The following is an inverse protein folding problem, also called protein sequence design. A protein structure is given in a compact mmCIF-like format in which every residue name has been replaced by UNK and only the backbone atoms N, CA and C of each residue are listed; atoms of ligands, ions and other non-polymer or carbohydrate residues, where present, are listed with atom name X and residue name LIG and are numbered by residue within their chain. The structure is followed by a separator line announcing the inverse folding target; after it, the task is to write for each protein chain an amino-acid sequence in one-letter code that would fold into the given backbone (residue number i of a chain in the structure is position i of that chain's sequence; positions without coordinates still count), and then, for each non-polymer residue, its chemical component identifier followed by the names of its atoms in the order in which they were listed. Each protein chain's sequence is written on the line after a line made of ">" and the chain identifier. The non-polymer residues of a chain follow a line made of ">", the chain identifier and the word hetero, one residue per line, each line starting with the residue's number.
data_IF_170824667879
#
_entry.id   IF_170824667879
#
_cell.length_a   1.000
_cell.length_b   1.000
_cell.length_c   1.000
_cell.angle_alpha   90.00
_cell.angle_beta   90.00
_cell.angle_gamma   90.00
#
_symmetry.space_group_name_H-M   'P 1'
#
loop_
_entity.id
_entity.type
_entity.pdbx_description
1 polymer ?
#
# COMPACT_ATOMS: atom_id res chain seq x y z
N UNK A 1 -16.13 -6.84 6.28
CA UNK A 1 -15.34 -7.11 7.35
C UNK A 1 -13.85 -7.65 6.62
N UNK A 2 -12.67 -7.00 6.76
CA UNK A 2 -11.53 -7.32 6.40
C UNK A 2 -11.23 -8.83 7.02
N UNK A 3 -10.71 -10.05 6.77
CA UNK A 3 -10.36 -10.91 7.17
C UNK A 3 -9.12 -11.51 6.25
N UNK A 4 -8.77 -10.70 5.36
CA UNK A 4 -7.42 -11.36 4.89
C UNK A 4 -6.82 -10.28 4.37
N UNK A 5 -5.12 -10.90 4.12
CA UNK A 5 -4.53 -9.18 3.41
C UNK A 5 -3.65 -9.62 2.13
N UNK A 6 -3.10 -9.11 1.08
CA UNK A 6 -2.87 -9.59 -0.16
C UNK A 6 -1.93 -8.61 -0.78
N UNK A 7 -0.85 -9.31 -0.95
CA UNK A 7 0.08 -8.39 -1.82
C UNK A 7 -0.20 -8.85 -3.59
N UNK A 8 -0.25 -7.48 -4.49
CA UNK A 8 -0.11 -7.54 -6.01
C UNK A 8 0.91 -7.23 -6.57
N UNK A 9 2.11 -7.77 -7.54
CA UNK A 9 3.14 -7.46 -8.19
C UNK A 9 2.22 -8.14 -9.67
N UNK A 10 3.25 -7.25 -10.60
CA UNK A 10 2.77 -7.45 -12.37
C UNK A 10 4.23 -8.05 -12.71
N UNK A 11 3.86 -9.19 -13.71
CA UNK A 11 4.69 -9.48 -14.26
C UNK A 11 5.35 -8.56 -15.63
N UNK A 12 4.29 -8.04 -16.18
CA UNK A 12 4.01 -7.89 -17.49
C UNK A 12 5.02 -6.29 -18.07
N UNK A 13 5.42 -6.41 -18.78
CA UNK A 13 6.13 -5.21 -19.05
C UNK A 13 5.25 -4.27 -20.39
N UNK A 14 5.14 -3.34 -20.27
CA UNK A 14 4.73 -2.11 -20.76
C UNK A 14 3.28 -1.88 -19.96
N UNK A 15 3.07 -0.51 -20.61
CA UNK A 15 2.04 0.03 -19.61
C UNK A 15 0.19 -0.37 -20.01
N UNK A 16 0.13 -1.14 -20.99
CA UNK A 16 -1.04 -1.86 -21.97
C UNK A 16 -1.36 -3.18 -20.86
N UNK A 17 0.12 -4.05 -20.94
CA UNK A 17 -0.06 -5.16 -20.72
C UNK A 17 -0.19 -5.05 -18.79
N UNK A 18 0.62 -4.48 -18.57
CA UNK A 18 0.58 -3.93 -16.94
C UNK A 18 -0.78 -3.86 -16.79
N UNK A 19 -1.30 -3.29 -17.43
CA UNK A 19 -3.36 -2.25 -17.06
C UNK A 19 -4.02 -3.66 -17.19
N UNK A 20 -4.01 -4.67 -18.22
CA UNK A 20 -4.77 -5.55 -18.52
C UNK A 20 -4.45 -7.01 -17.51
N UNK A 21 -2.98 -7.19 -17.02
CA UNK A 21 -2.94 -7.57 -15.92
C UNK A 21 -3.61 -7.01 -14.70
N UNK A 22 -3.30 -6.12 -14.30
CA UNK A 22 -3.59 -5.36 -13.17
C UNK A 22 -5.38 -5.75 -12.55
N UNK A 23 -5.89 -5.53 -14.27
CA UNK A 23 -7.33 -5.49 -14.16
C UNK A 23 -7.85 -7.38 -14.15
N UNK A 24 -7.41 -8.06 -14.68
CA UNK A 24 -7.77 -9.65 -14.46
C UNK A 24 -7.05 -10.34 -12.36
N UNK A 25 -5.93 -9.52 -12.38
CA UNK A 25 -5.74 -9.65 -10.91
C UNK A 25 -6.86 -9.54 -9.94
N UNK A 26 -7.16 -7.78 -10.08
CA UNK A 26 -8.45 -7.06 -9.48
C UNK A 26 -9.81 -7.92 -9.31
N UNK A 27 -9.85 -8.63 -10.17
CA UNK A 27 -11.08 -9.43 -10.36
C UNK A 27 -11.21 -10.39 -9.21
N UNK A 28 -10.27 -11.43 -9.12
CA UNK A 28 -9.88 -12.16 -8.55
C UNK A 28 -9.90 -12.06 -6.45
N UNK A 29 -9.82 -10.93 -6.06
CA UNK A 29 -9.75 -10.57 -5.25
C UNK A 29 -11.37 -10.54 -4.22
N UNK A 30 -11.26 -11.18 -3.22
CA UNK A 30 -12.50 -11.54 -2.85
C UNK A 30 -12.70 -10.86 -1.72
N UNK A 31 -14.18 -10.83 -1.64
CA UNK A 31 -14.82 -10.48 -0.48
C UNK A 31 -13.96 -10.14 1.11
N UNK A 32 -13.85 -9.69 1.78
CA UNK A 32 -13.48 -9.07 2.87
C UNK A 32 -11.55 -9.53 2.62
N UNK A 33 -10.88 -9.54 1.25
CA UNK A 33 -9.80 -9.53 1.30
C UNK A 33 -9.30 -8.29 1.06
N UNK A 34 -7.86 -7.41 1.73
CA UNK A 34 -7.58 -6.32 1.48
C UNK A 34 -6.51 -6.70 0.31
N UNK A 35 -5.85 -6.38 -0.72
CA UNK A 35 -4.65 -6.72 -1.57
C UNK A 35 -4.33 -5.05 -2.08
N UNK A 36 -2.95 -5.23 -2.02
CA UNK A 36 -2.02 -3.66 -1.67
C UNK A 36 -1.51 -4.20 -3.22
N UNK A 37 -1.73 -3.74 -4.13
CA UNK A 37 -0.96 -3.09 -5.23
C UNK A 37 0.47 -2.44 -5.09
N UNK A 38 1.56 -2.15 -6.09
CA UNK A 38 3.08 -1.68 -5.84
C UNK A 38 2.41 0.06 -6.30
N UNK A 39 3.59 1.07 -5.91
CA UNK A 39 3.65 1.96 -6.40
C UNK A 39 3.50 2.16 -7.62
N UNK A 40 2.75 3.14 -8.66
CA UNK A 40 2.43 3.77 -9.54
C UNK A 40 2.88 2.26 -10.94
N UNK A 41 2.04 0.83 -10.35
CA UNK A 41 2.43 -0.46 -10.58
C UNK A 41 2.31 -0.20 -12.33
N UNK A 42 1.15 0.48 -12.92
CA UNK A 42 0.88 0.61 -13.94
C UNK A 42 1.89 1.28 -15.15
N UNK A 43 2.16 2.62 -14.59
CA UNK A 43 2.71 4.06 -15.18
C UNK A 43 4.04 3.89 -15.11
N UNK A 44 4.68 3.53 -13.77
CA UNK A 44 5.55 3.73 -12.71
C UNK A 44 5.83 5.19 -13.58
N UNK A 45 7.03 5.82 -13.47
CA UNK A 45 7.32 7.52 -13.11
C UNK A 45 7.03 8.18 -14.40
N UNK A 46 6.05 7.75 -15.37
CA UNK A 46 5.84 8.53 -16.56
C UNK A 46 4.01 8.50 -16.18
N UNK A 47 3.83 9.79 -16.66
CA UNK A 47 2.77 10.51 -16.58
C UNK A 47 2.50 10.31 -17.93
N UNK A 48 0.65 9.34 -18.03
CA UNK A 48 0.24 8.73 -19.23
C UNK A 48 -1.01 9.21 -18.97
N UNK A 49 -1.25 10.79 -18.47
CA UNK A 49 -2.01 11.87 -18.57
C UNK A 49 -3.83 11.46 -17.78
N UNK A 50 -4.69 12.02 -17.15
CA UNK A 50 -5.37 11.87 -16.63
C UNK A 50 -6.58 11.19 -17.18
N UNK A 51 -6.67 11.07 -18.11
CA UNK A 51 -7.73 10.36 -19.19
C UNK A 51 -7.50 8.63 -19.18
N UNK A 52 -5.96 8.19 -19.32
CA UNK A 52 -5.74 7.25 -18.90
C UNK A 52 -6.22 6.92 -17.57
N UNK A 53 -5.72 7.62 -16.57
CA UNK A 53 -5.80 6.99 -14.93
C UNK A 53 -7.20 7.02 -14.61
N UNK A 54 -7.74 8.07 -15.01
CA UNK A 54 -9.47 7.77 -15.01
C UNK A 54 -10.16 6.80 -15.44
N UNK A 55 -9.99 6.27 -16.85
CA UNK A 55 -10.37 4.84 -17.47
C UNK A 55 -9.60 3.91 -16.63
N UNK A 56 -8.47 3.71 -16.55
CA UNK A 56 -8.55 2.62 -15.47
C UNK A 56 -8.42 2.77 -13.82
N UNK A 57 -8.89 3.37 -13.22
CA UNK A 57 -9.81 3.39 -12.18
C UNK A 57 -11.17 3.17 -12.28
N UNK A 58 -11.95 3.36 -13.29
CA UNK A 58 -13.34 3.23 -13.83
C UNK A 58 -13.24 1.60 -14.01
N UNK A 59 -12.10 1.55 -14.62
CA UNK A 59 -12.56 -0.25 -15.03
C UNK A 59 -11.57 -1.10 -13.89
N UNK A 60 -11.13 -0.69 -12.95
CA UNK A 60 -10.64 -1.19 -11.70
C UNK A 60 -12.02 -1.37 -10.75
N UNK A 61 -13.31 -0.21 -10.69
CA UNK A 61 -13.87 -0.02 -9.92
C UNK A 61 -15.27 -1.36 -10.47
N UNK A 62 -14.79 -1.72 -12.01
CA UNK A 62 -15.47 -2.20 -11.99
C UNK A 62 -15.31 -3.38 -11.99
N UNK A 63 -14.25 -3.70 -12.21
CA UNK A 63 -13.80 -5.37 -12.17
C UNK A 63 -13.84 -5.80 -10.38
N UNK A 64 -13.73 -5.20 -9.31
CA UNK A 64 -13.34 -5.26 -7.88
C UNK A 64 -14.79 -5.67 -7.79
N UNK A 65 -15.12 -6.68 -6.99
CA UNK A 65 -16.21 -7.46 -5.86
C UNK A 65 -16.30 -6.37 -5.06
N UNK A 66 -18.19 -6.20 -4.77
CA UNK A 66 -18.44 -5.66 -3.39
C UNK A 66 -17.70 -6.26 -2.57
N UNK A 67 -16.94 -5.62 -1.12
CA UNK A 67 -16.67 -6.13 -0.03
C UNK A 67 -15.04 -6.76 -0.33
N UNK A 68 -14.65 -6.56 -1.27
CA UNK A 68 -13.06 -6.54 -1.72
C UNK A 68 -12.88 -5.64 -1.79
N UNK A 69 -11.05 -4.80 -1.30
CA UNK A 69 -10.31 -3.75 -0.98
C UNK A 69 -9.24 -3.92 -2.04
N UNK A 70 -9.28 -2.66 -2.78
CA UNK A 70 -8.01 -3.07 -3.27
C UNK A 70 -7.36 -1.35 -3.30
N UNK A 71 -6.19 -1.52 -3.00
CA UNK A 71 -5.44 -0.26 -2.68
C UNK A 71 -3.99 -0.27 -3.46
N UNK A 72 -3.91 0.67 -4.54
CA UNK A 72 -2.40 1.22 -5.30
C UNK A 72 -1.99 2.65 -5.01
N UNK A 73 -1.11 2.95 -5.70
CA UNK A 73 -0.73 4.23 -6.14
C UNK A 73 -1.07 4.23 -7.83
N UNK A 74 -1.16 5.82 -8.04
CA UNK A 74 -1.74 6.41 -9.57
C UNK A 74 -1.20 8.18 -9.73
N UNK A 75 -0.74 8.10 -10.83
CA UNK A 75 -0.67 9.70 -11.41
C UNK A 75 -2.39 9.96 -11.13
N UNK A 76 -2.46 11.43 -10.17
CA UNK A 76 -3.76 12.03 -10.26
C UNK A 76 -3.09 13.36 -10.18
N UNK A 77 -3.48 14.29 -11.07
CA UNK A 77 -3.43 15.99 -10.96
C UNK A 77 -2.35 16.65 -10.62
N UNK A 78 -1.10 15.99 -10.90
CA UNK A 78 0.35 15.74 -10.88
C UNK A 78 0.86 15.40 -9.53
N UNK A 79 0.09 14.75 -8.66
CA UNK A 79 0.44 13.42 -7.49
C UNK A 79 0.96 12.63 -7.66
N UNK A 80 1.52 11.73 -7.04
CA UNK A 80 1.84 10.43 -6.51
C UNK A 80 0.61 10.27 -5.77
N UNK A 81 -0.30 9.86 -6.19
CA UNK A 81 -1.84 9.39 -4.97
C UNK A 81 -2.27 8.29 -4.66
N UNK A 82 -2.32 7.33 -3.20
CA UNK A 82 -2.83 6.32 -3.07
C UNK A 82 -4.32 6.34 -3.17
N UNK A 83 -4.81 5.27 -3.81
CA UNK A 83 -6.46 5.22 -3.56
C UNK A 83 -6.66 3.43 -2.94
N UNK A 84 -7.72 3.91 -2.11
CA UNK A 84 -8.63 2.76 -2.13
C UNK A 84 -9.45 2.30 -2.60
N UNK A 85 -9.99 1.68 -2.96
CA UNK A 85 -11.25 0.69 -3.84
C UNK A 85 -11.85 -0.09 -2.74
N UNK A 86 -13.50 -0.01 -2.74
CA UNK A 86 -14.28 -1.28 -2.43
C UNK A 86 -15.23 -0.84 -3.69
N UNK A 87 -15.06 -2.33 -4.08
CA UNK A 87 -16.42 -2.10 -5.89
C UNK A 87 -16.18 -1.05 -6.18
N UNK A 88 -17.18 -0.17 -6.66
CA UNK A 88 -17.47 0.71 -7.09
C UNK A 88 -17.04 2.54 -6.39
N UNK A 89 -16.65 2.47 -4.96
CA UNK A 89 -16.55 3.36 -4.24
C UNK A 89 -14.84 3.57 -3.62
N UNK A 90 -14.37 4.98 -3.48
CA UNK A 90 -13.36 5.10 -3.30
C UNK A 90 -13.14 5.50 -2.10
N UNK A 91 -12.51 4.86 -1.18
CA UNK A 91 -12.44 4.41 0.41
C UNK A 91 -11.77 5.38 1.24
N UNK A 92 -10.57 6.27 0.41
CA UNK A 92 -9.31 6.30 0.80
C UNK A 92 -8.75 6.90 0.04
N UNK A 93 -8.29 8.16 0.14
CA UNK A 93 -6.77 8.93 -0.65
C UNK A 93 -6.19 9.36 -0.05
N UNK A 94 -4.47 9.74 -0.68
CA UNK A 94 -3.59 10.10 0.49
C UNK A 94 -2.51 10.62 -0.80
N UNK A 95 -1.75 11.33 -1.12
CA UNK A 95 -0.62 12.09 -1.44
C UNK A 95 0.42 11.87 -1.20
N UNK A 96 1.67 11.42 -1.89
CA UNK A 96 2.60 10.76 -1.12
C UNK A 96 3.65 12.32 -0.96
N UNK A 97 3.87 12.26 0.22
CA UNK A 97 4.04 14.01 1.00
C UNK A 97 5.63 14.02 0.92
N UNK A 98 6.77 13.06 0.72
CA UNK A 98 7.80 12.84 1.20
C UNK A 98 7.97 12.23 -0.63
N UNK A 99 8.60 13.20 -1.53
CA UNK A 99 9.30 12.53 -2.84
C UNK A 99 10.30 11.71 -2.69
N UNK A 100 10.90 11.06 -3.42
CA UNK A 100 12.11 10.50 -3.71
C UNK A 100 13.23 11.46 -4.94
N UNK A 101 14.07 12.21 -4.11
CA UNK A 101 14.86 13.54 -5.13
C UNK A 101 15.75 12.63 -5.74
N UNK A 102 16.54 11.67 -5.17
CA UNK A 102 17.45 10.69 -5.89
C UNK A 102 17.20 10.26 -7.31
N UNK A 103 15.83 10.29 -7.38
CA UNK A 103 15.16 9.46 -8.56
C UNK A 103 14.57 10.90 -9.39
N UNK A 104 14.97 12.16 -9.16
CA UNK A 104 14.40 13.36 -9.60
C UNK A 104 12.45 13.30 -9.28
N UNK A 105 12.14 12.59 -8.34
CA UNK A 105 10.59 13.00 -8.18
C UNK A 105 10.05 13.74 -8.18
N UNK A 106 10.70 15.34 -7.70
CA UNK A 106 10.74 16.27 -7.68
C UNK A 106 10.32 17.03 -9.11
N UNK A 107 10.73 16.47 -9.82
CA UNK A 107 10.53 16.90 -11.72
C UNK A 107 9.57 16.44 -12.06
N UNK A 108 8.75 15.54 -11.63
CA UNK A 108 7.40 14.77 -11.87
C UNK A 108 6.22 14.64 -11.26
N UNK A 109 6.55 14.94 -10.19
CA UNK A 109 5.43 14.77 -9.34
C UNK A 109 5.25 15.66 -8.32
N UNK A 110 4.62 16.58 -7.78
CA UNK A 110 4.09 17.85 -6.34
C UNK A 110 3.72 16.96 -5.60
N UNK A 111 4.53 17.52 -4.32
CA UNK A 111 4.36 17.17 -3.01
C UNK A 111 3.15 17.52 -2.14
N UNK A 112 2.48 16.00 -1.56
CA UNK A 112 1.54 16.14 -0.61
C UNK A 112 2.08 16.68 0.50
N UNK A 113 1.20 16.98 1.42
CA UNK A 113 1.14 17.56 2.69
C UNK A 113 1.43 16.20 3.50
N UNK A 114 2.36 16.26 4.69
CA UNK A 114 2.45 15.59 5.96
C UNK A 114 1.72 15.61 6.60
N UNK A 115 0.83 16.61 7.20
CA UNK A 115 -0.12 16.60 7.66
C UNK A 115 -0.86 15.79 7.50
N UNK A 116 -1.65 15.53 6.33
CA UNK A 116 -2.79 14.32 5.62
C UNK A 116 -2.72 13.30 6.08
N UNK A 117 -0.93 12.71 6.26
CA UNK A 117 -0.69 11.54 6.89
C UNK A 117 -1.56 11.42 7.76
N UNK A 118 -2.59 10.60 7.52
CA UNK A 118 -3.31 10.09 9.23
C UNK A 118 -4.13 8.90 9.44
N UNK A 119 -4.67 7.90 10.12
CA UNK A 119 -5.02 6.81 10.53
C UNK A 119 -6.37 7.05 9.79
N UNK A 120 -7.26 6.47 8.81
CA UNK A 120 -8.53 6.15 8.88
C UNK A 120 -9.26 4.72 8.87
N UNK A 121 -10.43 4.81 9.27
CA UNK A 121 -10.70 3.61 9.71
C UNK A 121 -11.74 2.98 8.70
N UNK A 122 -11.51 1.98 8.88
CA UNK A 122 -12.49 0.77 7.77
C UNK A 122 -13.18 0.23 8.24
N UNK A 123 -14.19 -0.19 8.82
CA UNK A 123 -14.96 -1.58 9.31
C UNK A 123 -14.28 -1.91 10.53
N UNK A 124 -14.21 -0.77 11.49
CA UNK A 124 -13.41 -0.93 12.73
C UNK A 124 -12.01 -1.61 12.91
N UNK A 125 -11.77 -1.57 11.64
CA UNK A 125 -9.80 -1.87 11.26
C UNK A 125 -9.34 0.12 10.79
N UNK A 126 -8.22 0.13 12.14
CA UNK A 126 -7.37 1.37 11.94
C UNK A 126 -6.34 1.17 10.69
N UNK A 127 -6.17 1.97 9.55
CA UNK A 127 -5.31 1.84 8.43
C UNK A 127 -4.16 2.95 8.34
N UNK A 128 -3.38 2.80 8.46
CA UNK A 128 -2.14 4.01 7.83
C UNK A 128 -1.54 3.90 6.23
N UNK A 129 -1.22 4.34 5.77
CA UNK A 129 -0.58 4.08 4.54
C UNK A 129 0.91 4.92 4.45
N UNK A 130 1.85 4.26 3.96
CA UNK A 130 3.51 5.14 3.78
C UNK A 130 3.74 4.44 2.42
N UNK A 131 3.83 5.77 1.44
CA UNK A 131 4.15 5.61 -0.12
C UNK A 131 5.87 5.33 -0.15
N UNK A 132 6.09 4.24 -0.43
CA UNK A 132 7.90 4.06 -0.77
C UNK A 132 8.73 4.40 -0.01
N UNK A 133 9.20 5.90 -0.33
CA UNK A 133 10.75 6.54 0.33
C UNK A 133 10.40 7.18 1.83
N UNK A 134 8.62 6.99 2.22
CA UNK A 134 8.01 7.84 3.31
C UNK A 134 8.44 6.52 3.89
N UNK A 135 8.20 5.34 3.65
CA UNK A 135 9.11 4.24 4.68
C UNK A 135 10.34 4.44 5.88
N UNK A 136 11.06 5.52 5.32
CA UNK A 136 12.21 6.11 6.24
C UNK A 136 12.14 6.71 7.20
N UNK A 137 11.30 7.74 7.42
CA UNK A 137 10.92 8.86 8.51
C UNK A 137 10.30 8.16 9.20
N UNK A 138 10.44 7.96 10.28
CA UNK A 138 10.52 7.66 12.09
C UNK A 138 8.77 8.66 12.88
N UNK A 139 9.24 9.61 12.13
CA UNK A 139 7.76 10.62 12.78
C UNK A 139 6.95 10.45 11.81
N UNK A 140 7.03 9.51 10.41
CA UNK A 140 5.11 8.97 10.20
C UNK A 140 5.17 7.82 10.56
N UNK A 141 6.08 7.21 11.30
CA UNK A 141 5.70 6.23 11.89
C UNK A 141 4.66 6.73 13.33
N UNK A 142 5.58 7.95 13.89
CA UNK A 142 4.51 8.08 15.18
C UNK A 142 3.10 8.19 14.51
N UNK A 143 3.28 9.38 13.44
CA UNK A 143 1.99 9.73 13.39
C UNK A 143 0.83 8.47 12.97
N UNK A 144 1.30 7.27 12.43
CA UNK A 144 0.64 6.37 12.20
C UNK A 144 0.40 5.21 13.86
N UNK A 145 0.96 5.83 14.70
CA UNK A 145 0.94 5.15 16.36
C UNK A 145 -0.84 4.85 16.39
N UNK A 146 -0.78 3.25 16.37
CA UNK A 146 -2.73 2.70 16.82
C UNK A 146 -2.97 2.06 15.77
N UNK A 147 -2.31 2.07 14.20
CA UNK A 147 -2.75 1.39 13.35
C UNK A 147 -3.03 0.07 13.83
N UNK A 148 -3.78 -0.38 12.84
CA UNK A 148 -4.00 -2.10 13.33
C UNK A 148 -3.21 -3.05 11.01
N UNK A 149 -3.21 -1.83 10.66
CA UNK A 149 -2.53 -2.34 9.49
C UNK A 149 -1.60 -1.35 9.03
N UNK A 150 -0.94 -0.81 8.37
CA UNK A 150 0.14 -0.15 7.59
C UNK A 150 0.10 -0.60 6.31
N UNK A 151 -0.16 -0.21 5.26
CA UNK A 151 0.01 -0.46 3.84
C UNK A 151 1.34 0.55 3.81
N UNK A 152 2.36 -0.76 2.47
CA UNK A 152 3.44 0.25 2.37
C UNK A 152 3.83 0.13 0.58
N UNK A 153 3.10 0.72 -0.58
CA UNK A 153 3.31 0.38 -1.97
C UNK A 153 4.61 0.97 -1.93
N UNK A 154 5.62 0.32 -2.66
CA UNK A 154 6.33 1.10 -3.06
C UNK A 154 7.02 0.20 -4.49
N UNK A 155 8.36 1.69 -5.28
CA UNK A 155 8.84 1.23 -6.15
C UNK A 155 10.17 0.97 -6.03
N UNK A 156 10.64 0.21 -5.25
CA UNK A 156 11.97 0.63 -4.53
C UNK A 156 12.87 -0.50 -5.28
N UNK A 157 14.12 0.01 -4.94
CA UNK A 157 15.37 -0.42 -6.03
C UNK A 157 16.04 -1.77 -5.29
N UNK A 158 15.95 -2.46 -6.30
CA UNK A 158 16.73 -3.99 -6.04
C UNK A 158 18.00 -3.97 -5.02
N UNK A 159 19.28 -2.88 -5.44
CA UNK A 159 20.13 -2.73 -4.14
C UNK A 159 20.17 -2.20 -2.69
N UNK A 160 18.53 -1.80 -2.33
CA UNK A 160 18.02 -1.86 -1.20
C UNK A 160 17.05 -2.51 -1.13
N UNK A 161 16.86 -3.42 -1.13
CA UNK A 161 16.16 -4.55 -1.05
C UNK A 161 15.88 -4.84 0.90
N UNK A 162 17.47 -5.15 1.11
CA UNK A 162 17.54 -5.34 2.95
C UNK A 162 17.01 -4.08 3.18
N UNK A 163 17.27 -3.33 2.92
CA UNK A 163 16.90 -2.02 3.87
C UNK A 163 15.07 -1.88 4.06
N UNK A 164 14.70 -2.00 2.66
CA UNK A 164 13.38 -2.32 2.57
C UNK A 164 12.69 -3.17 3.69
N UNK A 165 13.03 -4.07 3.60
CA UNK A 165 12.80 -5.62 4.61
C UNK A 165 13.38 -5.05 6.35
N UNK A 166 14.16 -4.52 6.46
CA UNK A 166 14.41 -4.23 7.92
C UNK A 166 13.27 -3.18 8.74
N UNK A 167 13.19 -2.00 7.51
CA UNK A 167 12.45 -0.70 7.95
C UNK A 167 10.86 -1.47 8.10
N UNK A 168 10.37 -2.24 7.25
CA UNK A 168 9.07 -2.94 7.10
C UNK A 168 9.07 -3.92 8.33
N UNK A 169 9.66 -4.72 8.49
CA UNK A 169 9.83 -5.75 9.81
C UNK A 169 9.82 -4.55 11.36
N UNK A 170 10.88 -3.65 10.99
CA UNK A 170 11.00 -2.51 12.34
C UNK A 170 9.73 -1.92 12.35
N UNK A 171 8.82 -1.62 11.47
CA UNK A 171 7.50 -0.04 12.02
C UNK A 171 6.22 -1.52 12.36
N UNK A 172 6.36 -2.75 11.84
CA UNK A 172 5.40 -3.55 12.44
C UNK A 172 6.01 -4.10 13.41
N UNK A 173 6.87 -4.52 14.26
CA UNK A 173 7.45 -4.34 15.70
C UNK A 173 6.99 -3.35 16.91
N UNK A 174 7.39 -1.65 16.00
CA UNK A 174 7.15 -0.98 16.67
C UNK A 174 5.89 -0.14 16.71
N UNK A 175 5.00 0.01 15.84
CA UNK A 175 3.72 0.29 15.52
C UNK A 175 2.87 -0.74 16.25
N UNK A 176 3.93 -2.40 16.56
CA UNK A 176 1.98 -3.38 16.86
C UNK A 176 1.13 -3.48 16.05
N UNK A 177 1.60 -3.41 14.70
CA UNK A 177 0.40 -3.92 13.68
C UNK A 177 0.51 -4.86 12.57
N UNK A 178 -0.25 -5.13 11.47
CA UNK A 178 0.31 -5.59 10.38
C UNK A 178 0.95 -4.85 9.18
N UNK A 179 2.20 -5.22 8.71
CA UNK A 179 2.58 -4.11 7.77
C UNK A 179 2.52 -4.50 6.25
N UNK A 180 1.76 -4.52 5.36
CA UNK A 180 1.61 -5.23 4.26
C UNK A 180 2.44 -4.28 3.55
N UNK A 181 3.40 -4.57 2.90
CA UNK A 181 4.75 -4.31 1.87
C UNK A 181 4.30 -4.59 0.28
N UNK A 182 4.54 -4.37 -0.70
CA UNK A 182 4.83 -4.77 -2.08
C UNK A 182 5.51 -3.67 -2.83
N UNK A 183 6.63 -3.95 -3.65
CA UNK A 183 7.22 -3.46 -4.25
C UNK A 183 7.29 -4.86 -5.27
N UNK A 184 7.10 -3.43 -6.70
CA UNK A 184 7.19 -3.95 -8.41
C UNK A 184 8.48 -3.66 -8.63
N UNK A 185 8.89 -4.20 -10.05
CA UNK A 185 9.88 -3.73 -10.85
C UNK A 185 11.25 -4.33 -10.41
N UNK A 186 12.45 -4.08 -10.01
CA UNK A 186 13.60 -4.17 -10.08
C UNK A 186 13.27 -5.41 -8.41
N UNK A 187 12.81 -5.18 -7.79
CA UNK A 187 13.11 -5.70 -6.48
C UNK A 187 11.96 -6.83 -6.22
N UNK A 188 10.93 -6.50 -7.09
CA UNK A 188 9.91 -7.79 -6.66
C UNK A 188 10.16 -8.37 -5.46
N UNK A 189 8.95 -7.57 -4.34
CA UNK A 189 9.15 -8.16 -2.63
C UNK A 189 7.36 -8.08 -2.47
N UNK A 190 7.23 -9.25 -1.72
CA UNK A 190 5.45 -8.95 -1.41
C UNK A 190 5.72 -9.57 0.60
N UNK A 191 5.19 -9.27 1.05
CA UNK A 191 5.33 -9.45 2.36
C UNK A 191 3.74 -8.92 3.09
N UNK A 192 3.51 -9.69 3.91
CA UNK A 192 2.98 -9.18 5.35
C UNK A 192 3.51 -9.61 6.32
N UNK A 193 4.03 -8.56 7.37
CA UNK A 193 4.47 -8.84 8.57
C UNK A 193 3.44 -8.66 9.87
N UNK A 194 3.65 -9.47 10.48
CA UNK A 194 2.65 -9.60 11.52
C UNK A 194 3.39 -8.69 12.56
N UNK A 195 2.21 -7.81 13.58
CA UNK A 195 2.94 -7.17 14.48
C UNK A 195 3.96 -7.76 15.48
N UNK A 196 4.27 -9.05 15.68
CA UNK A 196 5.73 -9.77 15.95
C UNK A 196 6.99 -9.33 15.22
N UNK A 197 7.03 -8.74 13.75
CA UNK A 197 7.81 -8.39 13.11
C UNK A 197 7.80 -9.58 12.10
N UNK A 198 7.14 -11.10 12.65
CA UNK A 198 7.68 -11.92 11.46
C UNK A 198 6.36 -11.66 10.15
N UNK A 199 6.72 -12.76 9.11
CA UNK A 199 6.48 -12.71 8.05
C UNK A 199 5.21 -13.96 7.85
N UNK A 200 4.14 -13.03 7.67
CA UNK A 200 2.89 -14.07 7.78
C UNK A 200 3.04 -15.46 6.53
N UNK A 201 2.96 -16.66 7.30
CA UNK A 201 2.52 -17.62 6.52
C UNK A 201 1.46 -18.08 5.53
N UNK A 202 0.23 -17.02 6.08
CA UNK A 202 -0.93 -17.07 5.76
C UNK A 202 -1.77 -15.70 5.01
N UNK A 203 -2.58 -15.97 4.24
CA UNK A 203 -3.02 -14.50 4.07
C UNK A 203 -4.46 -14.07 5.10
N UNK A 204 -4.21 -14.88 6.37
CA UNK A 204 -5.32 -14.50 7.42
C UNK A 204 -4.77 -13.03 7.92
N UNK A 205 -5.97 -12.37 8.37
CA UNK A 205 -6.17 -11.43 9.18
C UNK A 205 -6.71 -11.46 10.73
N UNK A 206 -5.68 -11.05 11.45
CA UNK A 206 -6.30 -11.42 12.94
C UNK A 206 -6.62 -10.12 14.00
N UNK A 207 -7.47 -9.39 13.68
CA UNK A 207 -7.89 -8.03 14.25
C UNK A 207 -7.20 -7.68 15.88
N UNK A 208 -7.75 -8.86 16.18
CA UNK A 208 -6.97 -8.98 18.18
C UNK A 208 -5.41 -9.49 17.87
N UNK A 209 -4.87 -9.69 16.91
CA UNK A 209 -3.23 -10.16 17.30
C UNK A 209 -2.35 -9.09 17.36
N UNK A 210 -2.79 -7.53 17.67
CA UNK A 210 -2.12 -6.95 17.58
C UNK A 210 -2.20 -6.32 19.09
N UNK A 211 -3.26 -6.60 19.78
CA UNK A 211 -3.20 -6.58 21.40
C UNK A 211 -3.35 -7.31 22.39
N UNK A 212 -3.26 -8.81 21.47
CA UNK A 212 -2.64 -10.43 21.99
C UNK A 212 -1.25 -9.47 22.31
N UNK A 213 -0.49 -9.42 21.49
CA UNK A 213 1.08 -9.12 21.35
C UNK A 213 1.50 -7.81 22.47
N UNK A 214 0.50 -6.73 22.43
CA UNK A 214 0.96 -5.39 23.57
C UNK A 214 0.93 -6.37 24.84
N UNK A 215 -0.24 -7.26 25.25
CA UNK A 215 -0.94 -8.01 26.41
C UNK A 215 0.39 -8.64 26.62
N UNK A 216 1.23 -9.43 25.54
CA UNK A 216 2.13 -10.32 26.06
C UNK A 216 3.68 -9.48 26.32
N UNK A 217 3.61 -8.26 26.09
CA UNK A 217 4.74 -7.36 25.99
C UNK A 217 4.42 -6.27 27.48
N UNK A 218 3.27 -6.49 28.05
CA UNK A 218 3.17 -5.66 29.73
C UNK A 218 2.61 -4.73 29.02
N UNK A 219 2.53 -3.90 27.68
CA UNK A 219 2.09 -2.80 27.22
C UNK A 219 0.23 -2.51 27.59
N UNK A 220 -0.60 -2.72 27.90
CA UNK A 220 -2.31 -3.56 28.33
C UNK A 220 -2.79 -3.78 29.44
#
# INVERSE_FOLDING_TARGET
>A
MISSLRTLTLDSLGVVNRASELLNLVKDIKPGELALGSELCVSGYESLGDNFENALIANLKKSLSNGAFFGFTHFSDGFNEFILLNGDKEIYKQKKAILFTPNLEQDKFKAGKVEDINLFELEGVKIGVLICFELRFTELWEKLKGADIILVPSLWGKGRKRHFEILCEALALQNRCYVVACSDKDLKFEAVFKPNGHIAKSSEFEPNSANEFKKSLGLV
#
